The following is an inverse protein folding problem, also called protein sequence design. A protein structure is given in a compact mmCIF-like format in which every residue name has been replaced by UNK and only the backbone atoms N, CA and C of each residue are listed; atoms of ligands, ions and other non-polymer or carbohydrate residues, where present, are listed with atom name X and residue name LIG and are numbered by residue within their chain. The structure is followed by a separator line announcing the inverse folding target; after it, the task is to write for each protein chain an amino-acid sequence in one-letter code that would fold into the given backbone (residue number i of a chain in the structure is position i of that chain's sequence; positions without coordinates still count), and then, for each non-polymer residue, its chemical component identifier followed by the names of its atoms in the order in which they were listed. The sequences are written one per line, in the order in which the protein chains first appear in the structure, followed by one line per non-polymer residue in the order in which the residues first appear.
data_IF_377058499656
#
_entry.id   IF_377058499656
#
_cell.length_a   1.000
_cell.length_b   1.000
_cell.length_c   1.000
_cell.angle_alpha   90.00
_cell.angle_beta   90.00
_cell.angle_gamma   90.00
#
_symmetry.space_group_name_H-M   'P 1'
#
loop_
_entity.id
_entity.type
_entity.pdbx_description
1 polymer ?
#
# COMPACT_ATOMS: atom_id res chain seq x y z
N UNK A 1 41.76 -32.31 1.27
CA UNK A 1 40.41 -32.57 1.05
C UNK A 1 39.61 -31.84 1.55
N UNK A 2 38.45 -30.63 0.98
CA UNK A 2 37.87 -29.79 1.58
C UNK A 2 37.67 -29.70 3.23
N UNK A 3 37.42 -28.52 3.87
CA UNK A 3 36.97 -27.19 3.42
C UNK A 3 36.31 -26.69 4.90
N UNK A 4 36.31 -25.52 5.01
CA UNK A 4 35.25 -24.15 5.28
C UNK A 4 34.92 -24.45 6.98
N UNK A 5 35.21 -23.17 7.64
CA UNK A 5 34.30 -22.26 8.19
C UNK A 5 34.95 -21.52 9.59
N UNK A 6 34.74 -20.51 9.10
CA UNK A 6 35.57 -19.17 10.27
C UNK A 6 33.94 -18.20 10.17
N UNK A 7 32.93 -18.81 11.32
CA UNK A 7 32.38 -17.61 11.89
C UNK A 7 32.63 -16.61 12.78
N UNK A 8 32.06 -15.23 12.30
CA UNK A 8 32.80 -14.02 13.56
C UNK A 8 31.18 -13.06 12.92
N UNK A 9 30.14 -13.11 13.95
CA UNK A 9 30.46 -12.55 14.99
C UNK A 9 30.54 -11.05 15.10
N UNK A 10 29.72 -10.66 15.83
CA UNK A 10 29.64 -9.13 16.31
C UNK A 10 29.02 -7.68 15.51
N UNK A 11 28.72 -6.61 15.75
CA UNK A 11 28.36 -6.25 17.42
C UNK A 11 27.90 -5.31 16.79
N UNK A 12 26.81 -5.05 17.41
CA UNK A 12 26.06 -3.41 18.14
C UNK A 12 26.83 -2.38 17.63
N UNK A 13 25.75 -1.22 17.57
CA UNK A 13 25.90 0.21 17.80
C UNK A 13 26.40 1.17 16.43
N UNK A 14 25.76 2.14 16.40
CA UNK A 14 25.69 3.35 15.48
C UNK A 14 26.69 3.86 16.58
N UNK A 15 26.77 5.12 16.16
CA UNK A 15 26.14 6.33 14.85
C UNK A 15 27.49 6.96 14.35
N UNK A 16 27.02 7.68 13.39
CA UNK A 16 28.01 9.12 13.11
C UNK A 16 29.28 8.62 12.30
N UNK A 17 29.22 10.10 10.85
CA UNK A 17 30.71 10.17 10.58
C UNK A 17 31.23 9.69 9.41
N UNK A 18 31.10 10.41 8.20
CA UNK A 18 31.28 9.86 6.80
C UNK A 18 32.86 10.67 6.71
N UNK A 19 33.97 9.85 6.92
CA UNK A 19 35.35 9.70 6.66
C UNK A 19 35.39 9.36 5.04
N UNK A 20 35.53 10.44 3.95
CA UNK A 20 36.49 9.74 3.01
C UNK A 20 37.75 9.42 3.15
N UNK A 21 37.28 7.86 2.36
CA UNK A 21 38.80 7.41 1.72
C UNK A 21 38.86 7.03 0.76
N UNK A 22 39.55 7.41 -0.51
CA UNK A 22 39.81 7.53 -1.91
C UNK A 22 40.85 5.75 -1.70
N UNK A 23 40.41 5.24 -2.99
CA UNK A 23 41.61 4.27 -3.24
C UNK A 23 40.95 3.46 -4.89
N UNK A 24 41.67 4.16 -5.88
CA UNK A 24 42.66 3.92 -6.85
C UNK A 24 42.87 2.45 -6.96
N UNK A 25 42.39 1.94 -8.51
CA UNK A 25 43.12 1.52 -9.55
C UNK A 25 43.06 -0.11 -9.38
N UNK A 26 42.43 -0.81 -10.59
CA UNK A 26 42.98 -1.31 -11.49
C UNK A 26 42.40 -1.81 -12.47
N UNK A 27 42.04 -1.94 -13.92
CA UNK A 27 41.92 -2.94 -14.82
C UNK A 27 42.41 -3.80 -14.82
N UNK A 28 41.79 -5.44 -14.83
CA UNK A 28 42.20 -6.40 -15.62
C UNK A 28 40.96 -7.00 -16.61
N UNK A 29 40.76 -7.35 -17.55
CA UNK A 29 40.42 -8.69 -18.10
C UNK A 29 38.54 -9.18 -17.83
N UNK A 30 38.24 -8.88 -19.03
CA UNK A 30 36.79 -9.93 -19.58
C UNK A 30 35.61 -9.70 -19.07
N UNK A 31 34.82 -9.46 -20.34
CA UNK A 31 33.68 -9.23 -20.46
C UNK A 31 32.39 -9.63 -19.72
N UNK A 32 31.60 -8.72 -19.11
CA UNK A 32 30.48 -8.45 -18.64
C UNK A 32 30.56 -6.92 -18.79
N UNK A 33 29.57 -6.57 -19.25
CA UNK A 33 29.04 -5.23 -19.05
C UNK A 33 28.26 -5.12 -17.48
N UNK A 34 29.25 -4.98 -16.46
CA UNK A 34 28.60 -4.66 -15.33
C UNK A 34 27.83 -3.43 -15.34
N UNK A 35 27.04 -2.73 -15.71
CA UNK A 35 26.59 -1.68 -14.87
C UNK A 35 26.96 -1.29 -13.48
N UNK A 36 27.59 -1.04 -13.44
CA UNK A 36 28.28 -0.09 -11.51
C UNK A 36 27.64 0.52 -11.67
N UNK A 37 26.15 0.99 -11.38
CA UNK A 37 25.68 2.11 -10.85
C UNK A 37 26.17 2.67 -9.57
N UNK A 38 27.38 3.49 -9.49
CA UNK A 38 28.04 4.19 -8.74
C UNK A 38 26.84 4.94 -7.84
N UNK A 39 27.02 4.33 -6.31
CA UNK A 39 26.41 5.09 -5.42
C UNK A 39 27.17 6.04 -4.81
N UNK A 40 26.59 6.97 -5.57
CA UNK A 40 27.11 8.53 -4.86
C UNK A 40 26.03 9.00 -3.76
N UNK A 41 26.58 9.31 -2.72
CA UNK A 41 25.93 9.93 -1.59
C UNK A 41 25.37 11.43 -2.54
N UNK A 42 23.84 11.55 -2.25
CA UNK A 42 22.96 12.79 -2.63
C UNK A 42 23.99 13.91 -1.77
N UNK A 43 24.72 14.99 -2.45
CA UNK A 43 24.53 16.21 -1.49
C UNK A 43 23.37 17.12 -1.17
N UNK A 44 22.95 17.83 -0.53
CA UNK A 44 21.60 17.94 0.10
C UNK A 44 21.08 18.83 -1.22
N UNK A 45 21.53 19.26 -2.39
CA UNK A 45 21.02 20.70 -2.92
C UNK A 45 20.79 20.00 -4.36
N UNK A 46 20.46 18.32 -4.54
CA UNK A 46 20.15 18.04 -5.55
C UNK A 46 18.50 17.90 -5.89
N UNK A 47 17.88 18.32 -6.66
CA UNK A 47 16.37 18.34 -7.58
C UNK A 47 16.20 16.52 -7.16
N UNK A 48 15.38 16.55 -6.54
CA UNK A 48 14.76 14.90 -6.58
C UNK A 48 15.01 14.39 -7.93
N UNK A 49 15.26 13.39 -8.24
CA UNK A 49 15.35 12.36 -9.82
C UNK A 49 13.80 12.66 -10.43
N UNK A 50 13.28 12.89 -11.60
CA UNK A 50 12.08 12.81 -12.18
C UNK A 50 11.82 11.56 -11.79
N UNK A 51 10.61 11.07 -11.19
CA UNK A 51 9.95 10.01 -11.05
C UNK A 51 9.98 9.55 -12.40
N UNK A 52 10.15 8.48 -12.01
CA UNK A 52 9.88 7.68 -13.66
C UNK A 52 8.38 7.35 -13.77
N UNK A 53 8.22 7.83 -15.71
CA UNK A 53 6.85 8.29 -16.39
C UNK A 53 5.28 7.25 -15.82
N UNK A 54 6.22 6.12 -15.70
CA UNK A 54 5.07 4.91 -15.13
C UNK A 54 4.82 5.39 -13.68
N UNK A 55 5.50 5.95 -12.90
CA UNK A 55 5.12 6.22 -11.37
C UNK A 55 4.33 7.27 -11.77
N UNK A 56 4.42 8.37 -12.52
CA UNK A 56 3.09 9.72 -12.57
C UNK A 56 2.21 9.05 -13.21
N UNK A 57 2.35 8.21 -14.08
CA UNK A 57 0.81 7.66 -14.68
C UNK A 57 0.12 6.62 -13.69
N UNK A 58 0.98 6.19 -13.15
CA UNK A 58 -0.11 5.11 -12.01
C UNK A 58 -0.40 5.80 -11.10
N UNK A 59 -0.21 7.38 -10.60
CA UNK A 59 -0.60 8.31 -9.97
C UNK A 59 -1.80 9.01 -10.12
N UNK A 60 -1.60 9.25 -12.01
CA UNK A 60 -2.65 9.94 -12.62
C UNK A 60 -3.53 8.99 -12.63
N UNK A 61 -3.63 7.29 -13.01
CA UNK A 61 -4.67 6.54 -12.53
C UNK A 61 -5.42 6.30 -11.73
N UNK A 62 -4.13 6.53 -10.26
CA UNK A 62 -5.16 5.90 -9.10
C UNK A 62 -5.93 7.25 -8.72
N UNK A 63 -5.43 8.40 -9.24
CA UNK A 63 -6.62 9.69 -9.42
C UNK A 63 -7.85 9.89 -10.14
N UNK A 64 -7.62 9.37 -11.34
CA UNK A 64 -8.95 8.89 -12.08
C UNK A 64 -9.76 8.26 -11.74
N UNK A 65 -9.19 6.82 -10.92
CA UNK A 65 -10.14 5.37 -10.39
C UNK A 65 -10.48 6.21 -9.47
N UNK A 66 -10.33 7.27 -8.43
CA UNK A 66 -11.05 8.03 -7.16
C UNK A 66 -11.90 9.27 -7.42
N UNK A 67 -11.85 9.91 -8.77
CA UNK A 67 -12.59 10.56 -8.98
C UNK A 67 -13.60 10.21 -10.00
N UNK A 68 -13.72 8.88 -10.89
CA UNK A 68 -14.61 8.32 -11.28
C UNK A 68 -15.73 7.60 -10.50
N UNK A 69 -17.33 8.33 -10.70
CA UNK A 69 -18.21 8.04 -10.42
C UNK A 69 -18.49 6.39 -10.39
N UNK A 70 -18.99 5.67 -8.91
CA UNK A 70 -19.18 4.38 -9.08
C UNK A 70 -19.97 3.20 -9.53
N UNK A 71 -19.51 2.41 -10.32
CA UNK A 71 -20.52 1.49 -10.83
C UNK A 71 -20.21 2.45 -12.60
N UNK A 72 -19.72 3.42 -12.98
CA UNK A 72 -19.52 3.64 -14.24
C UNK A 72 -18.93 2.97 -14.87
N UNK A 73 -19.20 2.79 -16.15
CA UNK A 73 -18.60 1.93 -17.04
C UNK A 73 -17.18 2.60 -17.85
N UNK A 74 -17.23 4.38 -17.86
CA UNK A 74 -15.76 4.87 -17.39
C UNK A 74 -14.91 4.13 -16.59
N UNK A 75 -15.28 4.10 -15.20
CA UNK A 75 -14.32 3.58 -13.86
C UNK A 75 -14.34 2.19 -14.12
N UNK A 76 -14.73 1.26 -15.03
CA UNK A 76 -14.64 -0.04 -15.50
C UNK A 76 -13.53 0.10 -15.93
N UNK A 77 -13.45 1.00 -17.43
CA UNK A 77 -12.37 0.66 -18.48
C UNK A 77 -11.18 1.41 -18.15
N UNK A 78 -11.29 2.67 -17.18
CA UNK A 78 -10.01 3.13 -16.62
C UNK A 78 -9.33 1.84 -15.17
N UNK A 79 -9.98 1.19 -14.94
CA UNK A 79 -9.56 0.30 -13.88
C UNK A 79 -9.00 -0.62 -14.59
N UNK A 80 -9.21 -1.47 -15.12
CA UNK A 80 -8.91 -2.88 -16.33
C UNK A 80 -7.97 -1.65 -17.23
N UNK A 81 -7.75 -0.89 -17.53
CA UNK A 81 -6.32 -0.10 -18.28
C UNK A 81 -5.20 -0.39 -16.50
N UNK A 82 -5.63 0.18 -15.77
CA UNK A 82 -4.69 0.37 -14.56
C UNK A 82 -4.07 -0.91 -14.28
N UNK A 83 -5.19 -1.80 -14.29
CA UNK A 83 -4.73 -3.17 -13.52
C UNK A 83 -3.45 -3.79 -14.48
N UNK A 84 -3.61 -3.92 -15.95
CA UNK A 84 -3.57 -4.43 -16.83
C UNK A 84 -1.81 -3.61 -16.96
N UNK A 85 -1.91 -2.16 -16.30
CA UNK A 85 -0.56 -1.68 -16.44
C UNK A 85 0.38 -2.05 -15.05
N UNK A 86 -0.33 -2.08 -13.92
CA UNK A 86 0.06 -2.52 -12.68
C UNK A 86 0.81 -3.86 -12.90
N UNK A 87 0.03 -4.95 -13.48
CA UNK A 87 0.35 -6.02 -13.57
C UNK A 87 1.52 -6.05 -14.50
N UNK A 88 1.90 -5.31 -15.57
CA UNK A 88 2.78 -5.38 -16.73
C UNK A 88 3.91 -4.78 -15.61
N UNK A 89 3.85 -3.75 -14.97
CA UNK A 89 4.91 -3.25 -13.82
C UNK A 89 5.49 -4.58 -13.21
N UNK A 90 4.88 -4.96 -12.78
CA UNK A 90 5.18 -5.73 -11.43
C UNK A 90 5.48 -6.81 -12.04
N UNK A 91 5.35 -7.74 -13.48
CA UNK A 91 5.80 -8.54 -14.32
C UNK A 91 7.37 -8.31 -14.73
N UNK A 92 7.52 -7.35 -15.16
CA UNK A 92 8.43 -6.51 -15.95
C UNK A 92 9.98 -6.41 -14.83
N UNK A 93 9.65 -6.53 -13.43
CA UNK A 93 10.80 -6.76 -12.54
C UNK A 93 11.81 -5.42 -12.12
N UNK A 94 10.81 -4.45 -13.03
CA UNK A 94 12.08 -3.41 -13.01
C UNK A 94 12.37 -2.37 -12.43
N UNK A 95 12.13 -2.15 -10.89
CA UNK A 95 11.70 -1.05 -9.94
C UNK A 95 12.42 -1.60 -8.72
N UNK A 96 13.85 -0.82 -8.49
CA UNK A 96 14.46 -1.40 -7.04
C UNK A 96 13.51 -0.92 -6.25
N UNK A 97 12.52 -2.15 -5.45
CA UNK A 97 12.15 -1.65 -4.10
C UNK A 97 11.13 -0.66 -3.66
N UNK A 98 11.41 0.41 -4.09
CA UNK A 98 10.80 2.02 -4.11
C UNK A 98 9.17 1.95 -4.41
N UNK A 99 9.21 1.53 -5.45
CA UNK A 99 7.75 1.72 -6.68
C UNK A 99 7.02 0.83 -6.73
N UNK A 100 7.25 0.01 -6.28
CA UNK A 100 6.49 -1.35 -5.91
C UNK A 100 5.42 -1.45 -5.05
N UNK A 101 5.14 -0.64 -3.64
CA UNK A 101 4.36 -0.87 -2.76
C UNK A 101 2.99 0.53 -3.32
N UNK A 102 3.40 1.70 -4.50
CA UNK A 102 2.65 2.05 -5.13
C UNK A 102 1.93 1.49 -6.41
N UNK A 103 2.28 0.46 -6.91
CA UNK A 103 1.57 -0.73 -7.92
C UNK A 103 0.88 -1.13 -7.12
N UNK A 104 1.11 -2.00 -5.72
CA UNK A 104 0.08 -3.15 -5.31
C UNK A 104 -0.89 -2.04 -4.57
N UNK A 105 -0.73 -1.07 -4.69
CA UNK A 105 -2.22 -0.04 -4.11
C UNK A 105 -2.84 0.52 -5.37
N UNK A 106 -2.09 0.85 -6.65
CA UNK A 106 -3.41 0.65 -7.82
C UNK A 106 -4.21 -0.60 -7.87
N UNK A 107 -3.05 -1.48 -7.80
CA UNK A 107 -3.43 -2.74 -8.15
C UNK A 107 -4.58 -3.11 -7.67
N UNK A 108 -4.55 -2.57 -5.99
CA UNK A 108 -5.76 -3.17 -5.37
C UNK A 108 -7.13 -1.94 -5.33
N UNK A 109 -6.38 -0.97 -5.83
CA UNK A 109 -7.75 -0.09 -6.06
C UNK A 109 -8.37 -0.46 -7.47
N UNK A 110 -7.89 -1.06 -8.37
CA UNK A 110 -8.49 -1.17 -10.07
C UNK A 110 -9.14 -2.61 -9.41
N UNK A 111 -8.73 -3.93 -8.57
CA UNK A 111 -9.25 -4.96 -8.50
C UNK A 111 -10.73 -4.55 -7.87
N UNK A 112 -10.66 -3.74 -6.92
CA UNK A 112 -12.08 -3.25 -5.85
C UNK A 112 -12.72 -2.68 -6.70
N UNK A 113 -12.21 -1.68 -7.92
CA UNK A 113 -13.70 -1.00 -9.06
C UNK A 113 -13.76 -2.46 -9.94
N UNK A 114 -13.06 -3.26 -10.14
CA UNK A 114 -13.66 -4.22 -10.92
C UNK A 114 -14.49 -5.60 -9.60
N UNK A 115 -14.83 -5.27 -8.91
CA UNK A 115 -15.74 -6.05 -8.15
C UNK A 115 -14.79 -7.42 -7.38
N UNK A 116 -13.83 -7.45 -7.53
CA UNK A 116 -12.96 -8.25 -7.05
C UNK A 116 -12.03 -7.98 -5.89
N UNK A 117 -12.77 -7.69 -4.76
CA UNK A 117 -12.95 -7.72 -3.82
C UNK A 117 -11.90 -8.74 -2.78
N UNK A 118 -11.72 -9.96 -2.85
CA UNK A 118 -11.01 -10.98 -1.77
C UNK A 118 -9.71 -10.87 -2.53
N UNK A 119 -9.46 -10.47 -4.34
CA UNK A 119 -8.22 -10.46 -4.42
C UNK A 119 -7.63 -8.39 -4.11
N UNK A 120 -8.62 -7.64 -4.24
CA UNK A 120 -7.77 -6.37 -3.40
C UNK A 120 -7.62 -6.86 -2.07
N UNK A 121 -8.06 -7.25 -1.02
CA UNK A 121 -7.86 -7.80 0.13
C UNK A 121 -6.36 -8.29 0.35
N UNK A 122 -6.26 -8.98 -0.71
CA UNK A 122 -4.96 -10.04 -0.68
C UNK A 122 -3.64 -8.73 -1.08
N UNK A 123 -3.87 -8.46 -1.45
CA UNK A 123 -3.16 -7.06 -2.52
C UNK A 123 -2.81 -5.92 -1.26
N UNK A 124 -3.92 -5.50 -0.40
CA UNK A 124 -3.19 -4.66 0.56
C UNK A 124 -3.02 -5.50 1.65
N UNK A 125 -2.42 -6.62 1.98
CA UNK A 125 -2.00 -7.11 3.13
C UNK A 125 -0.80 -6.93 3.68
N UNK A 126 0.11 -6.78 2.20
CA UNK A 126 1.71 -6.85 2.34
C UNK A 126 2.63 -5.02 3.40
N UNK A 127 3.12 -5.57 3.79
CA UNK A 127 3.81 -4.18 4.74
C UNK A 127 4.55 -2.64 3.43
N UNK A 128 3.53 -2.30 3.90
CA UNK A 128 3.60 -0.78 2.86
C UNK A 128 4.04 0.48 3.77
N UNK A 129 5.47 1.14 2.84
CA UNK A 129 5.99 2.61 3.51
C UNK A 129 4.31 3.42 4.11
N UNK A 130 4.81 4.42 4.90
CA UNK A 130 3.90 4.91 5.66
C UNK A 130 2.77 5.90 4.74
N UNK A 131 3.05 6.00 3.90
CA UNK A 131 2.07 7.13 2.85
C UNK A 131 1.06 5.91 2.13
N UNK A 132 1.48 5.17 1.69
CA UNK A 132 1.11 4.17 0.71
C UNK A 132 0.46 3.31 1.66
N UNK A 133 0.88 3.07 2.99
CA UNK A 133 0.09 2.29 4.09
C UNK A 133 -1.09 3.18 4.48
N UNK A 134 -1.18 4.72 4.63
CA UNK A 134 -2.33 4.91 4.66
C UNK A 134 -3.38 4.88 3.95
N UNK A 135 -3.55 4.98 2.49
CA UNK A 135 -4.01 5.12 1.34
C UNK A 135 -4.63 3.35 1.64
N UNK A 136 -3.82 2.77 1.78
CA UNK A 136 -4.04 1.28 1.80
C UNK A 136 -5.50 0.22 2.73
N UNK A 137 -4.97 0.91 3.90
CA UNK A 137 -6.05 0.98 5.20
C UNK A 137 -6.90 1.48 4.83
N UNK A 138 -7.47 3.23 4.90
CA UNK A 138 -8.38 3.53 4.23
C UNK A 138 -8.91 2.65 2.99
N UNK A 139 -8.55 2.12 2.04
CA UNK A 139 -9.31 1.47 1.25
C UNK A 139 -9.69 0.11 1.65
N UNK A 140 -8.64 -0.52 2.38
CA UNK A 140 -8.98 -1.90 3.42
C UNK A 140 -10.38 -1.94 4.27
N UNK A 141 -10.45 -0.72 5.20
CA UNK A 141 -11.56 -0.40 5.53
C UNK A 141 -13.11 -0.06 4.45
N UNK A 142 -12.90 0.78 3.59
CA UNK A 142 -13.84 1.10 2.86
C UNK A 142 -14.41 -0.52 2.48
N UNK A 143 -13.52 -1.56 2.18
CA UNK A 143 -14.19 -2.85 1.25
C UNK A 143 -14.89 -3.76 2.53
N UNK A 144 -14.31 -3.20 4.07
CA UNK A 144 -15.04 -4.25 5.05
C UNK A 144 -16.48 -3.31 5.22
N UNK A 145 -16.53 -1.95 5.36
CA UNK A 145 -17.35 -1.60 5.51
C UNK A 145 -18.56 -1.53 4.41
N UNK A 146 -18.37 -2.13 3.15
CA UNK A 146 -19.27 -2.61 2.31
C UNK A 146 -19.54 -3.56 2.15
N UNK A 147 -18.75 -4.84 2.66
CA UNK A 147 -19.20 -5.64 3.08
C UNK A 147 -20.48 -6.36 4.03
N UNK A 148 -20.14 -4.87 5.41
CA UNK A 148 -20.64 -4.97 6.33
C UNK A 148 -22.18 -4.82 6.27
N UNK A 149 -22.56 -3.81 5.14
CA UNK A 149 -23.26 -2.84 4.95
C UNK A 149 -24.57 -3.77 4.07
N UNK A 150 -23.33 -4.96 2.92
CA UNK A 150 -24.68 -5.71 1.86
C UNK A 150 -24.84 -6.69 2.40
N UNK A 151 -24.12 -7.49 3.43
CA UNK A 151 -24.51 -8.55 4.43
C UNK A 151 -25.38 -8.74 4.80
N UNK A 152 -26.01 -10.01 4.21
CA UNK A 152 -27.76 -9.86 5.50
C UNK A 152 -27.54 -10.18 6.61
N UNK A 153 -26.51 -11.19 7.21
CA UNK A 153 -25.68 -11.28 8.42
C UNK A 153 -24.62 -10.41 8.54
N UNK A 154 -24.65 -8.97 8.90
CA UNK A 154 -23.62 -8.10 9.40
C UNK A 154 -22.31 -8.33 10.56
N UNK A 155 -21.30 -8.94 9.82
CA UNK A 155 -19.69 -9.59 10.84
C UNK A 155 -19.75 -8.56 11.57
N UNK A 156 -20.06 -8.06 12.63
CA UNK A 156 -19.51 -7.45 13.80
C UNK A 156 -17.90 -6.88 13.72
N UNK A 157 -17.40 -7.96 13.97
CA UNK A 157 -15.54 -7.83 13.43
C UNK A 157 -14.74 -7.82 12.38
N UNK A 158 -15.67 -7.16 11.35
CA UNK A 158 -15.30 -6.32 10.12
C UNK A 158 -15.57 -4.79 10.33
N UNK A 159 -16.38 -4.74 10.69
CA UNK A 159 -16.74 -2.70 11.42
C UNK A 159 -15.62 -3.10 12.26
N UNK A 160 -15.34 -3.59 13.36
CA UNK A 160 -14.31 -3.03 14.33
C UNK A 160 -13.08 -3.19 13.52
N UNK A 161 -12.76 -4.21 12.39
CA UNK A 161 -11.50 -3.76 12.02
C UNK A 161 -11.30 -2.81 11.16
N UNK A 162 -12.56 -2.36 10.19
CA UNK A 162 -12.46 -1.51 9.55
C UNK A 162 -12.00 0.05 10.25
N UNK A 163 -13.03 -0.25 11.45
CA UNK A 163 -12.58 1.49 11.99
C UNK A 163 -11.31 1.27 12.97
N UNK A 164 -10.28 0.14 12.88
CA UNK A 164 -9.08 0.06 13.55
C UNK A 164 -8.01 0.27 12.68
N UNK A 165 -8.66 0.16 11.52
CA UNK A 165 -7.74 0.85 10.20
C UNK A 165 -7.52 1.43 9.73
N UNK A 166 -9.16 2.64 9.98
CA UNK A 166 -9.02 3.86 9.52
C UNK A 166 -8.37 4.89 10.84
N UNK A 167 -8.44 4.15 12.07
CA UNK A 167 -7.27 5.14 12.96
C UNK A 167 -5.68 4.93 12.61
N UNK A 168 -5.74 3.52 12.58
CA UNK A 168 -3.91 3.76 12.08
C UNK A 168 -3.60 4.53 10.62
N UNK A 169 -4.97 4.17 9.70
CA UNK A 169 -4.20 5.67 8.33
C UNK A 169 -4.66 6.93 8.94
N UNK A 170 -5.37 7.33 10.13
CA UNK A 170 -5.81 8.70 10.37
C UNK A 170 -3.90 8.92 11.12
N UNK A 171 -3.19 7.59 12.05
CA UNK A 171 -1.99 7.80 12.52
C UNK A 171 -1.07 8.08 11.33
N UNK A 172 -1.26 7.72 10.38
CA UNK A 172 -0.21 7.90 9.02
C UNK A 172 -0.30 9.14 8.23
N UNK A 173 -1.60 9.63 8.34
CA UNK A 173 -2.02 10.52 7.45
C UNK A 173 -3.27 11.88 8.11
N UNK A 174 -2.80 12.58 8.90
CA UNK A 174 -3.82 12.81 9.66
C UNK A 174 -5.13 13.81 8.97
N UNK A 175 -4.19 14.03 7.83
CA UNK A 175 -5.51 15.24 7.63
C UNK A 175 -5.94 14.67 6.03
N UNK A 176 -5.95 13.31 5.86
CA UNK A 176 -7.13 12.70 5.12
C UNK A 176 -8.52 12.62 5.62
N UNK A 177 -8.99 13.57 4.52
CA UNK A 177 -10.47 13.80 4.99
C UNK A 177 -11.56 12.65 4.51
N UNK A 178 -11.04 11.79 3.74
CA UNK A 178 -11.45 10.29 3.39
C UNK A 178 -12.04 9.64 4.32
N UNK A 179 -10.48 9.18 5.23
CA UNK A 179 -10.46 8.50 6.41
C UNK A 179 -11.53 9.10 7.43
N UNK A 180 -11.06 10.40 6.99
CA UNK A 180 -11.86 11.39 8.92
C UNK A 180 -13.72 11.07 8.48
N UNK A 181 -13.79 10.93 6.89
CA UNK A 181 -15.53 10.97 6.94
C UNK A 181 -15.63 9.43 7.16
N UNK A 182 -15.21 8.23 6.45
CA UNK A 182 -15.31 7.24 7.05
C UNK A 182 -14.97 6.27 8.26
N UNK A 183 -14.07 7.28 9.43
CA UNK A 183 -14.08 6.79 11.07
C UNK A 183 -15.87 7.27 11.36
N UNK A 184 -16.34 8.15 10.72
CA UNK A 184 -17.73 8.74 10.84
C UNK A 184 -18.58 7.71 11.07
N UNK A 185 -18.61 7.39 9.92
CA UNK A 185 -19.53 6.20 9.26
C UNK A 185 -19.78 4.54 10.11
N UNK A 186 -18.27 4.37 10.24
CA UNK A 186 -18.10 3.35 11.18
C UNK A 186 -18.77 3.42 12.66
N UNK A 187 -18.55 4.62 13.20
CA UNK A 187 -19.24 4.77 14.52
C UNK A 187 -20.42 4.82 14.31
N UNK A 188 -21.37 5.33 13.46
CA UNK A 188 -23.05 5.24 13.08
C UNK A 188 -23.07 3.59 13.04
N UNK A 189 -22.17 2.72 12.47
CA UNK A 189 -22.68 1.74 12.25
C UNK A 189 -22.33 0.81 13.67
N UNK A 190 -21.46 1.15 14.21
CA UNK A 190 -21.21 0.59 15.80
C UNK A 190 -22.56 0.86 16.64
N UNK A 191 -23.06 1.89 16.72
CA UNK A 191 -24.27 2.55 17.04
C UNK A 191 -25.82 1.58 17.13
N UNK A 192 -25.53 1.56 15.68
CA UNK A 192 -27.07 1.04 15.50
C UNK A 192 -26.85 -0.94 15.53
N UNK A 193 -25.71 -0.84 15.44
CA UNK A 193 -25.62 -2.59 15.45
C UNK A 193 -25.66 -2.89 17.22
N UNK A 194 -25.28 -2.18 18.14
CA UNK A 194 -25.45 -1.93 19.72
C UNK A 194 -27.01 -2.08 19.41
N UNK A 195 -27.81 -0.82 19.17
CA UNK A 195 -29.22 -0.73 19.56
C UNK A 195 -29.71 -2.01 18.93
N UNK A 196 -29.79 -2.54 18.00
CA UNK A 196 -30.56 -3.96 17.51
C UNK A 196 -30.31 -4.97 18.61
N UNK A 197 -29.06 -4.97 18.87
CA UNK A 197 -28.74 -6.18 19.84
C UNK A 197 -29.30 -5.87 21.05
N UNK A 198 -29.53 -4.77 21.53
CA UNK A 198 -30.39 -4.76 22.91
C UNK A 198 -31.89 -5.05 22.42
N UNK A 199 -32.43 -4.62 21.60
CA UNK A 199 -33.73 -4.70 21.18
C UNK A 199 -34.03 -6.59 20.97
N UNK A 200 -33.19 -7.32 19.84
CA UNK A 200 -33.08 -8.46 20.00
C UNK A 200 -33.00 -9.27 21.42
N UNK A 201 -32.20 -8.64 22.10
CA UNK A 201 -32.54 -8.87 23.93
C UNK A 201 -33.39 -8.86 24.44
N UNK A 202 -34.33 -7.66 24.34
CA UNK A 202 -35.33 -7.47 24.96
C UNK A 202 -36.25 -8.22 24.19
N UNK A 203 -36.39 -8.33 23.00
CA UNK A 203 -37.73 -9.38 22.42
C UNK A 203 -37.23 -10.34 22.86
N UNK A 204 -36.20 -11.56 23.34
CA UNK A 204 -36.07 -12.53 23.17
C UNK A 204 -36.61 -12.94 24.87
N UNK A 205 -36.97 -11.82 26.01
CA UNK A 205 -37.24 -12.09 27.26
C UNK A 205 -38.52 -12.07 27.26
N UNK A 206 -39.21 -11.69 26.67
CA UNK A 206 -40.94 -12.08 26.32
C UNK A 206 -41.71 -13.83 25.68
#
# INVERSE_FOLDING_TARGET
MSTSNAVAAGAYMGPTGYAAAAAAGALAAGGAVAVLVAFTLPTPDQPLPPLPPIVVRCRKLLDDIRRAAPRSHHRFQVASGALAEADRAIAAGAWGGLHKPLLLVVRAFALDALGQRRRALRALAGRLPPRERGDALVKRAEINLDYYRRCFFPCPARLDRAAADLKEALCFVPDNARARARCSASARGRRAATRRRIWLGHAAVK
#
